data_IF_287346424068
#
_entry.id   IF_287346424068
#
_cell.length_a   1.000
_cell.length_b   1.000
_cell.length_c   1.000
_cell.angle_alpha   90.00
_cell.angle_beta   90.00
_cell.angle_gamma   90.00
#
_symmetry.space_group_name_H-M   'P 1'
#
loop_
_entity.id
_entity.type
_entity.pdbx_description
1 polymer ?
#
# COMPACT_ATOMS: atom_id res chain seq x y z
N UNK A 1 -21.40 -1.51 -16.04
CA UNK A 1 -21.18 -1.18 -15.03
C UNK A 1 -20.73 -2.17 -14.20
N UNK A 2 -19.15 -2.28 -13.88
CA UNK A 2 -18.94 -3.67 -13.74
C UNK A 2 -19.01 -3.67 -12.26
N UNK A 3 -19.39 -4.75 -11.42
CA UNK A 3 -19.83 -4.83 -10.44
C UNK A 3 -18.97 -5.13 -9.27
N UNK A 4 -18.83 -4.23 -8.53
CA UNK A 4 -17.59 -4.63 -7.12
C UNK A 4 -18.18 -5.36 -6.37
N UNK A 5 -17.84 -6.41 -6.15
CA UNK A 5 -18.10 -7.50 -5.77
C UNK A 5 -17.35 -7.19 -3.82
N UNK A 6 -17.41 -7.40 -2.91
CA UNK A 6 -17.33 -7.52 -1.63
C UNK A 6 -16.63 -8.56 -1.50
N UNK A 7 -15.19 -9.16 -1.18
CA UNK A 7 -14.91 -10.29 -0.73
C UNK A 7 -13.93 -10.45 0.41
N UNK A 8 -14.97 -10.05 1.77
CA UNK A 8 -14.68 -10.13 3.14
C UNK A 8 -14.34 -11.51 3.17
N UNK A 9 -12.98 -11.77 3.48
CA UNK A 9 -12.21 -13.27 4.38
C UNK A 9 -12.86 -12.96 5.07
N UNK A 10 -13.02 -14.73 6.09
CA UNK A 10 -13.66 -14.81 7.70
C UNK A 10 -12.63 -13.88 8.42
N UNK A 11 -10.87 -13.84 8.33
CA UNK A 11 -10.43 -13.01 9.30
C UNK A 11 -10.87 -11.65 8.74
N UNK A 12 -11.68 -11.04 7.86
CA UNK A 12 -11.94 -9.45 8.02
C UNK A 12 -13.09 -9.32 9.32
N UNK A 13 -14.12 -10.42 8.88
CA UNK A 13 -14.78 -10.35 9.85
C UNK A 13 -14.49 -10.34 11.56
N UNK A 14 -13.33 -11.53 11.63
CA UNK A 14 -12.97 -11.33 13.11
C UNK A 14 -12.26 -10.02 13.90
N UNK A 15 -11.49 -9.55 12.66
CA UNK A 15 -11.16 -7.86 12.70
C UNK A 15 -12.15 -7.03 13.37
N UNK A 16 -12.94 -6.62 12.54
CA UNK A 16 -14.22 -5.87 13.05
C UNK A 16 -14.95 -5.75 14.10
N UNK A 17 -15.40 -7.19 14.45
CA UNK A 17 -16.03 -7.98 15.08
C UNK A 17 -15.08 -7.73 16.13
N UNK A 18 -14.03 -7.98 16.69
CA UNK A 18 -13.09 -7.12 17.72
C UNK A 18 -13.05 -6.29 17.65
N UNK A 19 -12.87 -5.23 16.69
CA UNK A 19 -12.43 -3.66 16.91
C UNK A 19 -13.71 -2.94 17.29
N UNK A 20 -14.92 -3.41 17.01
CA UNK A 20 -16.53 -2.81 17.22
C UNK A 20 -16.77 -3.28 18.86
N UNK A 21 -16.38 -4.85 19.20
CA UNK A 21 -16.91 -5.51 20.64
C UNK A 21 -15.99 -4.39 21.73
N UNK A 22 -14.52 -4.01 21.24
CA UNK A 22 -13.32 -3.06 21.88
C UNK A 22 -14.16 -2.03 22.15
N UNK A 23 -14.20 -1.15 21.17
CA UNK A 23 -15.16 0.08 20.85
C UNK A 23 -16.24 0.41 21.90
N UNK A 24 -17.05 -0.95 21.96
CA UNK A 24 -18.69 -0.80 22.48
C UNK A 24 -18.02 -1.39 24.04
N UNK A 25 -17.40 -1.88 24.53
CA UNK A 25 -16.88 -1.66 25.67
C UNK A 25 -16.06 -1.40 26.66
N UNK A 26 -15.18 0.11 25.77
CA UNK A 26 -14.47 1.01 26.10
C UNK A 26 -15.60 2.09 25.97
N UNK A 27 -16.58 2.40 25.21
CA UNK A 27 -17.83 3.11 25.64
C UNK A 27 -18.57 3.11 26.35
N UNK A 28 -19.07 1.61 26.80
CA UNK A 28 -19.68 1.61 28.39
C UNK A 28 -18.94 2.26 29.86
N UNK A 29 -17.29 1.53 29.35
CA UNK A 29 -16.44 1.68 30.35
C UNK A 29 -16.71 2.99 30.56
N UNK A 30 -16.15 4.17 29.84
CA UNK A 30 -15.91 5.21 29.55
C UNK A 30 -18.12 5.82 30.13
N UNK A 31 -18.88 5.34 30.00
CA UNK A 31 -20.10 6.04 30.71
C UNK A 31 -20.05 5.59 31.99
N UNK A 32 -19.20 5.07 33.11
CA UNK A 32 -19.31 4.47 34.53
C UNK A 32 -18.27 6.36 34.76
N UNK A 33 -18.60 7.00 35.83
CA UNK A 33 -17.83 8.34 36.22
C UNK A 33 -16.27 7.99 36.76
N UNK A 34 -16.57 6.79 36.99
CA UNK A 34 -15.30 6.23 38.49
C UNK A 34 -14.00 5.07 37.53
N UNK A 35 -15.17 4.71 35.96
CA UNK A 35 -13.60 4.54 35.01
C UNK A 35 -13.14 5.57 34.15
N UNK A 36 -14.36 6.57 33.98
CA UNK A 36 -13.69 7.38 33.24
C UNK A 36 -12.23 8.44 33.79
N UNK A 37 -12.49 8.72 35.42
CA UNK A 37 -11.30 9.33 35.95
C UNK A 37 -10.18 8.67 35.65
N UNK A 38 -10.21 7.15 36.27
CA UNK A 38 -9.02 6.21 35.82
C UNK A 38 -8.09 6.50 34.74
N UNK A 39 -8.99 6.36 33.71
CA UNK A 39 -8.87 6.55 32.05
C UNK A 39 -8.33 7.73 31.61
N UNK A 40 -8.79 8.96 32.25
CA UNK A 40 -8.32 10.16 32.25
C UNK A 40 -6.81 10.51 33.00
N UNK A 41 -6.32 9.76 33.90
CA UNK A 41 -5.37 10.20 34.53
C UNK A 41 -4.24 8.98 33.60
N UNK A 42 -4.44 8.18 33.00
CA UNK A 42 -3.62 7.61 31.92
C UNK A 42 -3.38 8.24 30.98
N UNK A 43 -4.48 9.20 29.97
CA UNK A 43 -4.10 9.58 28.84
C UNK A 43 -3.68 11.15 29.40
N UNK A 44 -3.32 11.31 30.50
CA UNK A 44 -2.72 12.55 30.84
C UNK A 44 -1.62 12.28 30.92
N UNK A 45 -1.32 11.28 30.55
CA UNK A 45 0.43 10.82 30.77
C UNK A 45 1.08 10.45 29.35
N UNK A 46 2.34 11.79 29.25
CA UNK A 46 2.19 12.25 27.51
C UNK A 46 2.99 10.39 27.07
N UNK A 47 3.71 9.52 27.84
CA UNK A 47 4.01 8.07 27.16
C UNK A 47 2.65 7.60 27.19
N UNK A 48 1.79 7.67 28.08
CA UNK A 48 0.60 6.85 27.37
C UNK A 48 -0.27 7.10 26.31
N UNK A 49 -0.44 8.15 26.15
CA UNK A 49 -1.02 9.13 24.87
C UNK A 49 -0.22 9.02 23.56
N UNK A 50 1.02 9.37 24.11
CA UNK A 50 1.85 8.15 22.44
C UNK A 50 1.85 7.04 21.77
N UNK A 51 1.57 6.47 23.17
CA UNK A 51 0.95 4.67 22.83
C UNK A 51 -0.11 4.65 22.06
N UNK A 52 -0.88 5.66 22.48
CA UNK A 52 -2.52 5.57 22.21
C UNK A 52 -2.15 5.85 20.92
N UNK A 53 -1.60 7.21 20.57
CA UNK A 53 -1.82 7.48 18.87
C UNK A 53 -1.29 6.70 17.98
N UNK A 54 -0.16 5.71 18.39
CA UNK A 54 0.47 4.64 17.71
C UNK A 54 -0.19 3.66 17.63
N UNK A 55 -1.32 3.21 18.31
CA UNK A 55 -1.75 1.70 18.55
C UNK A 55 -3.45 2.11 17.75
N UNK A 56 -3.83 3.84 17.72
CA UNK A 56 -4.96 3.80 16.75
C UNK A 56 -4.66 4.35 15.32
N UNK A 57 -3.36 4.94 15.01
CA UNK A 57 -2.95 4.59 13.68
C UNK A 57 -2.84 3.67 13.04
N UNK A 58 -2.12 2.08 14.16
CA UNK A 58 -2.24 0.91 13.62
C UNK A 58 -3.50 0.05 13.59
N UNK A 59 -4.37 0.31 14.50
CA UNK A 59 -5.70 0.22 14.33
C UNK A 59 -6.68 0.48 13.25
N UNK A 60 -6.28 1.45 12.40
CA UNK A 60 -7.04 2.12 11.18
C UNK A 60 -6.46 1.84 10.29
N UNK A 61 -4.94 1.73 10.04
CA UNK A 61 -4.07 0.94 9.30
C UNK A 61 -4.94 -0.77 8.68
N UNK A 62 -5.31 -1.19 9.69
CA UNK A 62 -5.59 -2.63 10.08
C UNK A 62 -6.87 -2.85 9.28
N UNK A 63 -7.91 -1.82 9.86
CA UNK A 63 -9.38 -1.39 9.33
C UNK A 63 -9.25 -1.15 7.78
N UNK A 64 -8.40 -0.10 7.21
CA UNK A 64 -8.69 -0.04 6.38
C UNK A 64 -7.73 -1.33 5.24
N UNK A 65 -6.84 -2.05 5.51
CA UNK A 65 -6.05 -3.28 5.08
C UNK A 65 -7.47 -4.28 4.91
N UNK A 66 -7.53 -4.61 5.95
CA UNK A 66 -9.10 -5.64 5.80
C UNK A 66 -10.55 -5.33 5.26
N UNK A 67 -10.60 -4.10 4.53
CA UNK A 67 -11.15 -4.47 3.44
C UNK A 67 -11.27 -4.57 2.50
N UNK A 68 -11.34 -5.66 1.84
CA UNK A 68 -10.97 -6.15 0.32
C UNK A 68 -11.82 -6.87 -0.62
N UNK A 69 -11.59 -5.93 -1.85
CA UNK A 69 -12.38 -6.32 -2.90
C UNK A 69 -12.02 -7.32 -3.88
N UNK A 70 -12.77 -7.76 -4.94
CA UNK A 70 -12.86 -8.65 -5.76
C UNK A 70 -12.97 -7.54 -7.25
N UNK A 71 -11.65 -7.02 -8.19
CA UNK A 71 -11.87 -6.42 -9.33
C UNK A 71 -12.14 -7.23 -10.19
N UNK A 72 -13.39 -7.33 -10.95
CA UNK A 72 -13.36 -8.03 -12.42
C UNK A 72 -11.79 -7.90 -13.07
N UNK A 73 -11.20 -8.77 -12.84
CA UNK A 73 -10.04 -8.69 -13.85
C UNK A 73 -10.44 -9.07 -15.63
N UNK A 74 -10.84 -8.09 -16.35
CA UNK A 74 -10.45 -8.11 -17.96
C UNK A 74 -9.33 -8.33 -18.02
N UNK A 75 -8.74 -9.37 -17.84
CA UNK A 75 -7.54 -10.17 -18.70
C UNK A 75 -8.04 -10.84 -19.83
N UNK A 76 -7.47 -10.50 -21.23
CA UNK A 76 -8.03 -11.37 -22.41
C UNK A 76 -6.59 -12.13 -21.49
N UNK A 77 -6.52 -13.29 -21.23
CA UNK A 77 -5.46 -14.44 -20.86
C UNK A 77 -6.37 -14.88 -22.66
N UNK A 78 -4.98 -14.67 -23.91
CA UNK A 78 -5.04 -15.61 -24.36
C UNK A 78 -4.56 -16.72 -24.34
N UNK A 79 -5.54 -18.13 -24.13
CA UNK A 79 -6.11 -19.32 -23.77
C UNK A 79 -5.26 -19.65 -24.89
N UNK A 80 -4.18 -20.11 -24.80
CA UNK A 80 -3.38 -21.01 -25.93
C UNK A 80 -4.38 -21.73 -26.72
N UNK A 81 -4.82 -21.85 -27.62
CA UNK A 81 -5.62 -21.91 -28.69
C UNK A 81 -5.08 -23.57 -29.54
N UNK A 82 -4.22 -24.27 -28.84
CA UNK A 82 -3.92 -25.82 -29.19
C UNK A 82 -4.37 -26.79 -28.39
N UNK A 83 -5.11 -27.14 -28.14
CA UNK A 83 -5.79 -28.49 -28.39
C UNK A 83 -7.15 -28.40 -29.03
N UNK A 84 -7.33 -30.10 -30.24
CA UNK A 84 -7.99 -29.74 -30.78
C UNK A 84 -9.33 -31.04 -30.09
N UNK A 85 -10.67 -30.52 -30.33
CA UNK A 85 -11.80 -30.61 -30.35
C UNK A 85 -12.37 -32.16 -29.19
N UNK A 86 -13.03 -31.84 -28.53
CA UNK A 86 -14.08 -32.33 -27.91
C UNK A 86 -14.73 -32.05 -26.93
N UNK A 87 -16.12 -31.81 -26.45
CA UNK A 87 -16.77 -31.76 -25.25
C UNK A 87 -17.39 -30.01 -24.61
N UNK A 88 -18.58 -30.15 -24.59
CA UNK A 88 -18.99 -28.71 -24.01
C UNK A 88 -18.63 -28.58 -22.26
N UNK A 89 -17.07 -28.02 -22.58
CA UNK A 89 -16.76 -27.28 -21.17
C UNK A 89 -18.06 -25.91 -20.90
N UNK A 90 -19.02 -26.60 -19.82
CA UNK A 90 -19.55 -24.78 -19.44
C UNK A 90 -18.16 -24.37 -19.17
N UNK A 91 -18.65 -22.72 -19.76
CA UNK A 91 -17.29 -21.75 -19.55
C UNK A 91 -17.66 -21.70 -17.91
N UNK A 92 -17.42 -22.33 -17.07
CA UNK A 92 -16.16 -21.68 -15.88
C UNK A 92 -15.74 -21.09 -16.03
N UNK A 93 -16.18 -19.92 -15.51
CA UNK A 93 -15.40 -18.33 -16.30
C UNK A 93 -14.62 -18.82 -14.57
N UNK A 94 -13.04 -18.65 -14.61
CA UNK A 94 -11.98 -19.00 -14.12
C UNK A 94 -11.94 -17.56 -13.64
N UNK A 95 -12.73 -17.19 -12.56
CA UNK A 95 -12.37 -15.60 -12.49
C UNK A 95 -11.51 -15.87 -11.27
N UNK A 96 -10.47 -15.91 -12.00
CA UNK A 96 -8.99 -14.74 -10.92
C UNK A 96 -9.12 -13.55 -10.59
N UNK A 97 -10.03 -13.38 -9.47
CA UNK A 97 -10.67 -12.01 -9.30
C UNK A 97 -9.24 -11.84 -8.73
N UNK A 98 -8.46 -10.69 -8.46
CA UNK A 98 -7.30 -10.68 -7.53
C UNK A 98 -7.81 -10.13 -6.52
N UNK A 99 -7.78 -10.45 -5.40
CA UNK A 99 -8.39 -9.74 -3.95
C UNK A 99 -7.80 -8.31 -4.18
N UNK A 100 -7.95 -7.64 -3.68
CA UNK A 100 -7.66 -5.59 -3.45
C UNK A 100 -7.93 -5.49 -2.15
N UNK A 101 -6.88 -4.94 -1.47
CA UNK A 101 -7.53 -4.22 -0.07
C UNK A 101 -7.78 -2.56 -0.37
N UNK A 102 -8.72 -1.87 0.19
CA UNK A 102 -8.69 -0.96 -0.01
C UNK A 102 -7.55 -0.17 0.34
N UNK A 103 -6.66 -0.39 0.98
CA UNK A 103 -4.93 -0.17 1.47
C UNK A 103 -4.47 -0.23 -0.02
N UNK A 104 -4.13 -1.43 -0.55
CA UNK A 104 -3.87 -1.27 -1.96
C UNK A 104 -4.46 -0.19 -3.19
N UNK A 105 -5.76 0.03 -3.17
CA UNK A 105 -5.97 0.89 -3.92
C UNK A 105 -6.11 1.98 -3.45
N UNK A 106 -5.90 2.50 -2.28
CA UNK A 106 -5.20 3.93 -1.62
C UNK A 106 -3.55 3.93 -2.04
N UNK A 107 -3.12 2.92 -2.33
CA UNK A 107 -1.48 3.04 -2.17
C UNK A 107 -1.61 2.25 -4.05
N UNK A 108 -2.26 2.19 -4.76
CA UNK A 108 -1.88 1.76 -6.05
C UNK A 108 -0.84 2.26 -6.85
N UNK A 109 -0.22 3.88 -7.05
CA UNK A 109 1.11 4.31 -7.44
C UNK A 109 1.90 3.41 -6.65
N UNK A 110 1.90 2.94 -5.68
CA UNK A 110 3.12 2.01 -5.01
C UNK A 110 2.98 0.76 -5.44
N UNK A 111 1.81 0.03 -5.91
CA UNK A 111 1.70 -1.47 -6.42
C UNK A 111 1.94 -1.33 -7.79
N UNK A 112 1.96 -0.54 -8.52
CA UNK A 112 1.71 -0.59 -10.34
C UNK A 112 3.16 0.01 -10.54
N UNK A 113 3.97 0.44 -9.74
CA UNK A 113 5.46 1.01 -10.03
C UNK A 113 6.42 0.90 -9.32
N UNK A 114 6.78 -0.90 -9.58
CA UNK A 114 7.53 -1.55 -9.23
C UNK A 114 9.06 -1.35 -10.17
N UNK A 115 9.87 -1.51 -9.36
CA UNK A 115 11.17 -1.09 -9.65
C UNK A 115 12.70 -1.36 -9.11
N UNK A 116 13.18 -2.55 -10.33
CA UNK A 116 14.28 -2.98 -9.94
C UNK A 116 15.41 -1.92 -9.32
N UNK A 117 15.32 -1.42 -7.84
CA UNK A 117 16.30 -0.42 -7.31
C UNK A 117 16.99 -1.25 -6.06
N UNK A 118 16.61 -2.22 -6.02
CA UNK A 118 16.60 -3.02 -4.74
C UNK A 118 17.63 -2.26 -3.56
N UNK A 119 16.72 -1.93 -2.54
CA UNK A 119 17.35 -1.87 -0.78
C UNK A 119 17.81 -0.41 -1.47
N UNK A 120 18.16 0.57 -2.87
CA UNK A 120 18.66 1.75 -2.64
C UNK A 120 17.18 2.64 -3.30
N UNK A 121 16.16 2.55 -1.86
CA UNK A 121 14.78 3.33 -2.16
C UNK A 121 14.83 4.96 -3.14
N UNK A 122 16.35 5.66 -2.97
CA UNK A 122 16.29 7.08 -3.46
C UNK A 122 17.17 6.90 -4.94
N UNK A 123 16.99 5.43 -5.40
CA UNK A 123 18.50 4.84 -6.76
C UNK A 123 17.21 5.85 -7.43
N UNK A 124 18.23 6.39 -9.21
CA UNK A 124 17.93 6.39 -10.45
C UNK A 124 18.05 5.82 -11.31
N UNK A 125 18.38 4.92 -10.82
CA UNK A 125 19.58 3.76 -12.08
C UNK A 125 18.90 2.28 -11.55
N UNK A 126 18.07 1.37 -12.30
CA UNK A 126 18.49 -0.45 -12.02
C UNK A 126 19.40 -0.77 -11.05
N UNK A 127 19.25 -1.65 -10.32
CA UNK A 127 20.62 -2.18 -9.83
C UNK A 127 20.70 -3.51 -10.79
N UNK A 128 20.39 -3.73 -11.50
CA UNK A 128 20.51 -5.08 -12.39
C UNK A 128 20.94 -4.43 -13.95
N UNK A 129 22.57 -4.74 -14.17
CA UNK A 129 22.83 -4.54 -15.88
C UNK A 129 21.99 -5.43 -16.40
N UNK A 130 21.06 -4.53 -17.58
CA UNK A 130 20.18 -5.18 -18.33
C UNK A 130 20.77 -4.42 -20.08
N UNK A 131 20.28 -5.31 -21.33
CA UNK A 131 20.86 -5.52 -22.31
C UNK A 131 20.18 -4.40 -23.07
N UNK A 132 20.73 -3.31 -23.44
CA UNK A 132 19.32 -1.62 -24.04
C UNK A 132 20.15 -1.45 -25.10
N UNK A 133 19.38 -1.55 -25.80
CA UNK A 133 19.70 -0.88 -27.41
C UNK A 133 19.96 0.91 -27.47
N UNK A 134 21.52 0.86 -27.74
CA UNK A 134 22.13 2.42 -27.78
C UNK A 134 22.31 2.62 -29.16
N UNK A 135 22.00 3.91 -29.54
CA UNK A 135 22.61 4.28 -30.52
C UNK A 135 24.24 3.37 -31.48
N UNK A 136 24.90 3.26 -30.28
CA UNK A 136 26.51 2.40 -30.20
C UNK A 136 26.24 1.12 -30.09
N UNK A 137 24.42 0.27 -30.95
CA UNK A 137 24.53 -1.00 -30.34
C UNK A 137 23.91 -1.28 -29.27
N UNK A 138 24.26 -2.67 -28.69
CA UNK A 138 23.38 -3.30 -27.18
C UNK A 138 24.61 -3.24 -26.58
N UNK A 139 24.03 -2.61 -25.46
CA UNK A 139 25.36 -2.37 -24.70
C UNK A 139 24.39 -3.09 -23.35
N UNK A 140 25.32 -3.91 -22.19
CA UNK A 140 25.06 -4.15 -21.17
C UNK A 140 25.28 -3.02 -19.66
N UNK A 141 23.87 -2.19 -19.75
CA UNK A 141 24.15 -1.29 -18.66
C UNK A 141 23.28 -0.87 -17.76
N UNK A 142 23.22 -0.40 -16.53
CA UNK A 142 22.58 0.03 -15.89
C UNK A 142 21.44 0.76 -15.89
N UNK A 143 19.90 0.53 -16.70
CA UNK A 143 19.02 1.70 -17.46
C UNK A 143 18.21 2.53 -16.18
N UNK A 144 17.93 3.27 -16.69
CA UNK A 144 17.59 4.38 -16.27
C UNK A 144 16.28 4.04 -15.10
N UNK A 145 15.59 4.48 -14.40
CA UNK A 145 14.78 4.06 -13.95
C UNK A 145 13.46 5.15 -14.48
N UNK A 146 12.36 4.63 -14.22
CA UNK A 146 10.89 4.77 -15.40
C UNK A 146 10.35 5.71 -14.07
N UNK A 147 10.46 5.64 -13.36
CA UNK A 147 9.18 6.35 -12.22
C UNK A 147 10.54 6.99 -10.72
N UNK A 148 11.70 5.98 -10.34
CA UNK A 148 13.07 6.69 -10.23
C UNK A 148 13.19 8.33 -10.27
N UNK A 149 13.23 8.89 -9.48
CA UNK A 149 13.99 10.33 -10.30
C UNK A 149 13.60 10.39 -11.66
N UNK A 150 12.25 10.42 -12.05
CA UNK A 150 11.62 10.61 -13.03
C UNK A 150 11.35 12.38 -13.58
N UNK A 151 11.50 13.38 -12.41
CA UNK A 151 11.43 14.56 -12.59
C UNK A 151 12.57 15.21 -12.76
N UNK A 152 14.19 14.38 -12.51
CA UNK A 152 15.03 14.58 -12.99
C UNK A 152 15.53 14.87 -14.41
N UNK A 153 15.75 16.55 -14.15
CA UNK A 153 16.05 16.57 -15.80
C UNK A 153 17.88 15.63 -15.93
N UNK A 154 18.59 15.60 -15.48
CA UNK A 154 19.83 15.85 -15.09
C UNK A 154 20.16 14.74 -14.18
N UNK A 155 20.99 13.64 -14.28
CA UNK A 155 21.62 12.84 -13.43
C UNK A 155 22.66 13.23 -11.87
N UNK A 156 22.81 14.19 -12.33
CA UNK A 156 23.43 15.10 -11.61
C UNK A 156 23.21 15.75 -10.86
N UNK A 157 21.81 16.28 -11.39
CA UNK A 157 20.75 17.19 -9.71
C UNK A 157 20.35 16.23 -8.57
N UNK A 158 20.44 14.76 -8.32
CA UNK A 158 20.07 14.36 -7.84
C UNK A 158 20.00 14.88 -6.30
N UNK A 159 21.70 15.40 -6.31
CA UNK A 159 22.39 15.44 -4.72
C UNK A 159 21.15 16.65 -4.31
N UNK A 160 21.55 17.74 -5.14
CA UNK A 160 21.06 18.96 -4.97
C UNK A 160 19.13 19.02 -4.65
N UNK A 161 18.48 17.66 -5.02
CA UNK A 161 17.10 17.54 -4.95
C UNK A 161 16.70 17.06 -3.68
N UNK A 162 18.02 16.05 -3.28
CA UNK A 162 17.69 15.70 -1.97
C UNK A 162 18.31 16.59 -1.42
N UNK A 163 19.01 17.33 -1.39
CA UNK A 163 19.38 18.28 0.07
C UNK A 163 18.19 19.59 0.13
N UNK A 164 17.47 19.54 -1.16
CA UNK A 164 16.08 20.92 -1.03
C UNK A 164 15.06 20.24 -0.39
N UNK A 165 14.61 18.69 -0.68
CA UNK A 165 13.77 17.90 0.24
C UNK A 165 14.08 17.64 1.91
N UNK A 166 15.24 17.88 1.66
CA UNK A 166 15.92 17.52 3.54
C UNK A 166 14.90 18.66 4.14
N UNK A 167 15.82 19.67 3.26
CA UNK A 167 15.97 21.04 4.57
C UNK A 167 14.39 21.57 4.48
N UNK A 168 13.64 20.83 3.47
CA UNK A 168 12.61 21.86 3.38
C UNK A 168 11.13 21.23 4.23
N UNK A 169 11.77 19.63 4.50
CA UNK A 169 11.08 18.76 5.25
C UNK A 169 11.70 19.26 6.95
N UNK A 170 12.67 19.05 7.38
CA UNK A 170 13.28 20.27 8.29
C UNK A 170 12.29 21.61 8.58
N UNK A 171 12.41 22.12 7.90
CA UNK A 171 11.73 23.62 8.07
C UNK A 171 10.48 23.20 8.29
N UNK A 172 9.43 22.56 7.75
CA UNK A 172 8.05 22.38 8.29
C UNK A 172 8.13 21.57 9.58
N UNK A 173 9.28 20.22 9.99
CA UNK A 173 8.85 19.81 10.72
C UNK A 173 9.24 20.84 12.26
N UNK A 174 10.20 21.92 12.41
CA UNK A 174 10.60 23.16 13.25
C UNK A 174 9.18 24.03 13.25
N UNK A 175 8.43 24.44 12.54
CA UNK A 175 7.11 25.17 12.08
C UNK A 175 6.16 24.44 13.37
N UNK A 176 6.20 22.82 13.55
CA UNK A 176 5.18 22.23 14.12
C UNK A 176 5.23 22.36 15.73
N UNK A 177 6.65 22.55 15.86
CA UNK A 177 7.58 22.60 17.58
C UNK A 177 7.39 23.73 18.35
#
# INVERSE_FOLDING_TARGET
MNAIEPAMLVSDYLVWVTALLGCWWAGMALRDPVYRERWLMVIRRPAAMASLILLLLYLLIALIDSIHFRLPTTQDQAVDTNLPTAAAVTPTTSFQAEELSLLDLLLTPLRTRQERSYSAPLAIFAYSREQVETAAGPQRLYPRLQYGGAHLTDVDQRGEDLLLKTLTGLGWGSAVF
#
